data_IF_542530150804
#
_entry.id   IF_542530150804
#
_cell.length_a   1.000
_cell.length_b   1.000
_cell.length_c   1.000
_cell.angle_alpha   90.00
_cell.angle_beta   90.00
_cell.angle_gamma   90.00
#
_symmetry.space_group_name_H-M   'P 1'
#
loop_
_entity.id
_entity.type
_entity.pdbx_description
1 polymer ?
#
# COMPACT_ATOMS: atom_id res chain seq x y z
N UNK A 1 -14.72 11.75 -19.72
CA UNK A 1 -13.87 10.43 -18.89
C UNK A 1 -12.59 10.89 -19.11
N UNK A 2 -11.92 11.53 -18.53
CA UNK A 2 -10.51 12.64 -19.37
C UNK A 2 -9.29 12.15 -17.54
N UNK A 3 -9.69 11.29 -17.12
CA UNK A 3 -8.49 11.04 -15.85
C UNK A 3 -8.54 9.42 -15.36
N UNK A 4 -7.54 8.38 -14.82
CA UNK A 4 -7.75 7.52 -14.10
C UNK A 4 -6.95 7.90 -12.68
N UNK A 5 -7.87 7.53 -11.37
CA UNK A 5 -7.04 7.68 -10.41
C UNK A 5 -6.78 6.29 -10.29
N UNK A 6 -5.26 5.72 -9.32
CA UNK A 6 -5.00 3.99 -9.11
C UNK A 6 -5.19 4.19 -7.56
N UNK A 7 -5.97 3.43 -7.13
CA UNK A 7 -5.04 2.84 -5.77
C UNK A 7 -3.77 2.52 -5.89
N UNK A 8 -2.94 1.86 -5.19
CA UNK A 8 -1.44 1.58 -5.28
C UNK A 8 -1.35 -0.14 -4.58
N UNK A 9 -1.83 -0.30 -3.23
CA UNK A 9 -2.02 -1.00 -3.21
C UNK A 9 -2.67 -2.22 -2.95
N UNK A 10 -2.32 -3.23 -3.90
CA UNK A 10 -3.56 -4.50 -4.16
C UNK A 10 -3.55 -4.55 -5.83
N UNK A 11 -3.14 -3.15 -6.31
CA UNK A 11 -3.55 -2.73 -7.56
C UNK A 11 -2.48 -2.65 -8.43
N UNK A 12 -1.55 -1.87 -8.13
CA UNK A 12 -0.35 -1.21 -9.00
C UNK A 12 0.73 -2.62 -8.38
N UNK A 13 0.73 -2.53 -7.38
CA UNK A 13 2.00 -3.55 -6.59
C UNK A 13 0.87 -4.40 -5.54
N UNK A 14 1.67 -5.59 -6.09
CA UNK A 14 0.99 -7.04 -4.28
C UNK A 14 1.61 -6.67 -3.49
N UNK A 15 0.86 -5.52 -2.21
CA UNK A 15 1.96 -5.81 -1.31
C UNK A 15 1.26 -6.32 0.14
N UNK A 16 0.44 -7.66 -0.61
CA UNK A 16 -0.55 -8.44 0.88
C UNK A 16 0.32 -9.43 1.18
N UNK A 17 1.00 -10.29 0.12
CA UNK A 17 1.93 -10.88 0.27
C UNK A 17 3.21 -10.69 1.21
N UNK A 18 3.79 -9.39 1.08
CA UNK A 18 4.99 -9.03 1.04
C UNK A 18 4.31 -7.89 2.61
N UNK A 19 3.22 -7.56 2.67
CA UNK A 19 3.23 -7.65 4.29
C UNK A 19 3.11 -8.83 5.64
N UNK A 20 2.43 -9.44 4.72
CA UNK A 20 2.57 -11.26 5.44
C UNK A 20 4.08 -11.71 5.90
N UNK A 21 4.72 -11.54 5.24
CA UNK A 21 6.38 -11.83 5.56
C UNK A 21 6.78 -10.97 6.04
N UNK A 22 6.73 -9.54 6.10
CA UNK A 22 7.06 -8.50 7.09
C UNK A 22 6.57 -8.57 8.49
N UNK A 23 5.71 -8.89 8.70
CA UNK A 23 5.15 -9.57 9.70
C UNK A 23 5.61 -10.29 10.75
N UNK A 24 5.48 -11.99 9.70
CA UNK A 24 6.31 -13.18 10.26
C UNK A 24 7.33 -12.73 10.61
N UNK A 25 8.28 -12.14 9.74
CA UNK A 25 10.11 -11.76 9.69
C UNK A 25 10.03 -11.16 11.36
N UNK A 26 9.22 -10.32 11.28
CA UNK A 26 9.22 -9.21 12.67
C UNK A 26 8.76 -10.16 14.14
N UNK A 27 7.92 -11.01 13.87
CA UNK A 27 7.31 -11.92 15.08
C UNK A 27 8.48 -12.78 15.10
N UNK A 28 9.07 -13.26 14.30
CA UNK A 28 10.14 -14.11 14.44
C UNK A 28 11.34 -14.16 15.19
N UNK A 29 11.66 -12.84 15.45
CA UNK A 29 12.27 -12.20 16.03
C UNK A 29 12.43 -12.09 17.41
N UNK A 30 10.90 -12.40 17.88
CA UNK A 30 10.22 -12.44 19.37
C UNK A 30 10.07 -14.23 19.21
N UNK A 31 10.34 -15.16 18.67
CA UNK A 31 10.54 -16.37 18.74
C UNK A 31 8.97 -17.03 17.99
N UNK A 32 7.59 -15.83 17.73
CA UNK A 32 6.85 -15.93 17.46
C UNK A 32 6.72 -16.56 15.60
N UNK A 33 6.58 -18.07 15.22
CA UNK A 33 6.01 -18.44 13.95
C UNK A 33 5.02 -18.13 13.33
N UNK A 34 4.51 -17.28 12.85
CA UNK A 34 2.78 -16.60 12.59
C UNK A 34 2.11 -17.07 11.60
N UNK A 35 1.38 -18.15 11.26
CA UNK A 35 0.80 -18.84 10.69
C UNK A 35 -0.15 -18.32 9.65
N UNK A 36 -0.16 -18.27 8.29
CA UNK A 36 -1.45 -17.56 7.17
C UNK A 36 -2.50 -17.43 7.74
N UNK A 37 -3.04 -18.66 8.20
CA UNK A 37 -4.43 -18.78 8.88
C UNK A 37 -4.56 -17.90 10.66
N UNK A 38 -4.01 -17.57 10.94
CA UNK A 38 -4.05 -15.79 11.93
C UNK A 38 -3.44 -14.94 10.84
N UNK A 39 -2.90 -14.53 10.15
CA UNK A 39 -2.69 -13.34 9.61
C UNK A 39 -4.21 -13.15 8.62
N UNK A 40 -4.47 -14.04 7.94
CA UNK A 40 -5.68 -13.81 6.89
C UNK A 40 -6.30 -12.84 7.19
N UNK A 41 -7.15 -13.04 8.26
CA UNK A 41 -8.79 -12.47 9.03
C UNK A 41 -7.92 -10.43 8.80
N UNK A 42 -7.14 -10.44 8.75
CA UNK A 42 -6.19 -8.93 9.49
C UNK A 42 -5.77 -8.39 7.70
N UNK A 43 -6.02 -8.81 6.62
CA UNK A 43 -6.13 -8.06 5.34
C UNK A 43 -7.26 -6.68 5.22
N UNK A 44 -6.58 -5.76 4.91
CA UNK A 44 -7.71 -4.57 4.83
C UNK A 44 -7.92 -4.29 6.25
N UNK A 45 -7.22 -4.66 7.23
CA UNK A 45 -8.25 -4.45 9.09
C UNK A 45 -6.82 -3.75 9.51
N UNK A 46 -6.83 -2.88 10.89
CA UNK A 46 -5.97 -2.47 11.44
C UNK A 46 -4.96 -3.06 12.26
N UNK A 47 -3.92 -2.51 12.46
CA UNK A 47 -2.89 -2.94 13.29
C UNK A 47 -3.20 -3.33 14.72
N UNK A 48 -4.53 -2.58 15.16
CA UNK A 48 -5.26 -3.15 16.56
C UNK A 48 -5.56 -4.24 16.79
N UNK A 49 -6.28 -4.57 14.96
CA UNK A 49 -7.22 -5.94 15.13
C UNK A 49 -6.46 -6.89 14.88
N UNK A 50 -4.90 -7.31 14.22
CA UNK A 50 -3.92 -7.91 13.86
C UNK A 50 -3.49 -8.46 15.25
N UNK A 51 -2.48 -7.47 16.13
CA UNK A 51 -2.76 -7.27 17.63
C UNK A 51 -3.69 -7.93 18.73
N UNK A 52 -5.02 -8.23 18.62
CA UNK A 52 -6.05 -8.89 19.28
C UNK A 52 -5.53 -10.36 19.12
N UNK A 53 -5.57 -10.28 17.58
CA UNK A 53 -5.35 -12.30 17.01
C UNK A 53 -4.12 -12.42 17.72
N UNK A 54 -3.08 -11.66 17.20
CA UNK A 54 -1.67 -12.27 17.81
C UNK A 54 -1.65 -12.75 19.35
N UNK A 55 -2.73 -11.87 20.00
CA UNK A 55 -2.05 -12.15 21.78
C UNK A 55 -3.31 -13.54 21.77
N UNK A 56 -4.41 -13.82 21.62
CA UNK A 56 -5.37 -14.87 21.35
C UNK A 56 -4.64 -15.89 20.77
N UNK A 57 -3.67 -16.05 20.08
CA UNK A 57 -3.20 -17.00 19.21
C UNK A 57 -1.73 -17.49 19.92
N UNK A 58 -1.05 -16.29 20.45
CA UNK A 58 0.42 -16.75 21.23
C UNK A 58 0.47 -16.14 22.35
N UNK A 59 -0.54 -15.56 22.94
CA UNK A 59 -0.43 -14.84 24.01
C UNK A 59 0.65 -13.70 24.46
N UNK A 60 0.93 -13.61 25.78
CA UNK A 60 1.77 -12.31 26.23
C UNK A 60 2.85 -12.27 25.34
N UNK A 61 3.35 -13.00 24.95
CA UNK A 61 4.81 -13.43 24.22
C UNK A 61 5.24 -12.07 22.79
N UNK A 62 3.77 -11.41 22.49
CA UNK A 62 4.11 -10.25 21.32
C UNK A 62 4.50 -8.95 22.12
N UNK A 63 5.27 -7.99 21.76
CA UNK A 63 5.84 -7.07 22.08
C UNK A 63 4.25 -5.93 21.78
N UNK A 64 4.04 -4.88 22.51
CA UNK A 64 3.32 -3.95 21.79
C UNK A 64 2.87 -3.36 20.39
N UNK A 65 1.98 -2.72 19.77
CA UNK A 65 1.95 -2.70 18.28
C UNK A 65 2.59 -1.66 17.99
N UNK A 66 3.31 -0.56 18.33
CA UNK A 66 4.68 0.22 18.48
C UNK A 66 5.95 -0.49 17.87
N UNK A 67 6.33 -1.34 18.99
CA UNK A 67 7.50 -2.02 18.78
C UNK A 67 7.23 -2.50 17.69
N UNK A 68 6.84 -4.00 17.38
CA UNK A 68 6.03 -4.58 16.28
C UNK A 68 5.79 -3.79 15.12
N UNK A 69 5.65 -2.79 14.79
CA UNK A 69 5.52 -2.32 13.82
C UNK A 69 6.54 -1.58 13.12
N UNK A 70 7.61 -0.84 14.27
CA UNK A 70 8.72 -0.45 13.87
C UNK A 70 9.39 -1.46 13.45
N UNK A 71 9.57 -2.93 13.61
CA UNK A 71 10.25 -4.02 13.43
C UNK A 71 9.63 -4.21 12.03
N UNK A 72 8.08 -4.84 11.79
CA UNK A 72 8.02 -5.01 10.48
C UNK A 72 8.09 -3.72 9.20
N UNK A 73 8.22 -2.74 9.68
CA UNK A 73 8.69 -1.66 8.78
C UNK A 73 10.46 -1.99 8.50
N UNK A 74 11.22 -2.52 9.32
CA UNK A 74 12.53 -2.68 9.15
C UNK A 74 12.70 -3.94 8.46
N UNK A 75 11.81 -4.78 8.41
CA UNK A 75 11.94 -5.70 7.98
C UNK A 75 11.51 -5.99 6.30
N UNK A 76 10.58 -4.92 6.39
CA UNK A 76 9.83 -4.56 5.04
C UNK A 76 11.19 -4.03 3.79
N UNK A 77 11.65 -3.18 4.60
CA UNK A 77 13.21 -2.11 3.85
C UNK A 77 13.76 -3.27 3.61
N UNK A 78 14.45 -4.60 4.28
CA UNK A 78 15.41 -5.39 4.15
C UNK A 78 14.67 -6.54 2.82
N UNK A 79 13.56 -6.68 3.00
CA UNK A 79 13.04 -7.92 1.86
C UNK A 79 12.83 -6.60 0.88
N UNK A 80 12.53 -5.37 0.38
CA UNK A 80 11.84 -4.88 -0.37
C UNK A 80 13.91 -4.60 -1.45
N UNK A 81 14.43 -4.36 0.04
CA UNK A 81 16.08 -3.58 -0.71
C UNK A 81 16.66 -5.17 -1.79
N UNK A 82 16.53 -6.59 -0.94
CA UNK A 82 16.80 -7.64 -1.11
C UNK A 82 15.72 -8.76 -2.67
N UNK A 83 14.72 -8.03 -2.36
CA UNK A 83 13.69 -8.79 -3.83
C UNK A 83 13.44 -8.20 -4.68
N UNK A 84 12.87 -6.60 -4.03
CA UNK A 84 11.76 -5.62 -5.00
C UNK A 84 11.15 -5.39 -4.52
N UNK A 85 9.88 -4.99 -5.10
CA UNK A 85 8.60 -5.01 -4.96
C UNK A 85 8.03 -5.62 -5.45
N UNK A 86 6.63 -6.69 -5.20
CA UNK A 86 6.23 -7.99 -5.77
C UNK A 86 5.27 -7.14 -7.04
N UNK A 87 5.62 -7.19 -7.92
CA UNK A 87 4.79 -6.85 -9.53
C UNK A 87 3.95 -7.51 -9.83
N UNK A 88 2.72 -6.82 -9.87
CA UNK A 88 1.15 -7.49 -10.45
C UNK A 88 1.65 -7.50 -11.91
N UNK A 89 1.45 -8.55 -12.45
CA UNK A 89 1.81 -9.13 -14.17
C UNK A 89 0.73 -7.74 -14.54
N UNK A 90 1.29 -7.30 -15.99
CA UNK A 90 0.35 -6.42 -16.76
C UNK A 90 -0.06 -5.26 -16.23
N UNK A 91 0.78 -4.24 -15.13
CA UNK A 91 0.20 -3.62 -14.28
C UNK A 91 1.07 -2.52 -15.45
N UNK A 92 2.45 -2.91 -15.67
CA UNK A 92 3.17 -1.75 -16.43
C UNK A 92 3.02 -1.64 -18.06
N UNK A 93 2.62 -3.09 -18.46
CA UNK A 93 1.65 -2.30 -19.97
C UNK A 93 0.56 -1.84 -20.13
N UNK A 94 -0.65 -1.97 -18.57
CA UNK A 94 -1.59 -1.33 -18.51
C UNK A 94 -1.96 0.10 -18.70
N UNK A 95 -0.82 0.65 -17.39
CA UNK A 95 -0.31 2.13 -16.92
C UNK A 95 0.30 2.86 -18.14
N UNK A 96 0.93 1.91 -19.29
CA UNK A 96 1.89 2.93 -20.29
C UNK A 96 0.77 2.84 -21.45
N UNK A 97 -0.50 2.07 -21.45
CA UNK A 97 -1.34 1.94 -22.61
C UNK A 97 -2.48 2.87 -22.51
N UNK A 98 -2.65 2.97 -21.37
CA UNK A 98 -3.55 4.48 -20.46
C UNK A 98 -3.13 5.63 -20.92
N UNK A 99 -2.04 5.55 -20.57
CA UNK A 99 -1.24 6.71 -20.73
C UNK A 99 -1.16 7.16 -22.04
N UNK A 100 -1.04 6.42 -22.88
CA UNK A 100 -0.93 5.86 -24.42
C UNK A 100 -2.02 6.91 -25.34
N UNK A 101 -3.23 6.35 -24.93
CA UNK A 101 -4.49 6.71 -25.35
C UNK A 101 -4.91 8.04 -24.68
N UNK A 102 -4.17 8.87 -23.79
CA UNK A 102 -4.28 9.85 -23.97
C UNK A 102 -5.13 10.72 -22.45
N UNK A 103 -5.04 9.38 -21.59
CA UNK A 103 -6.00 9.50 -20.34
C UNK A 103 -4.87 10.37 -19.06
N UNK A 104 -5.01 11.13 -18.33
CA UNK A 104 -4.48 11.62 -17.37
C UNK A 104 -4.45 10.72 -15.67
N UNK A 105 -3.02 10.35 -15.34
CA UNK A 105 -3.02 9.49 -14.35
C UNK A 105 -2.60 9.87 -13.38
N UNK A 106 -3.12 9.43 -12.24
CA UNK A 106 -2.53 9.72 -11.11
C UNK A 106 -2.85 8.55 -9.84
N UNK A 107 -2.23 8.33 -8.97
CA UNK A 107 -2.08 7.58 -7.54
C UNK A 107 -2.89 7.82 -6.24
N UNK A 108 -3.85 7.50 -5.39
CA UNK A 108 -4.30 7.90 -4.56
C UNK A 108 -3.60 6.48 -3.44
N UNK A 109 -2.96 7.23 -2.52
CA UNK A 109 -2.93 5.69 -1.49
C UNK A 109 -3.05 6.63 -0.30
N UNK A 110 -3.32 5.29 0.73
CA UNK A 110 -3.34 5.56 2.08
C UNK A 110 -1.65 5.86 2.73
N UNK A 111 -0.56 4.99 1.64
CA UNK A 111 0.81 5.31 1.97
C UNK A 111 0.99 6.49 2.11
N UNK A 112 2.41 6.46 2.80
CA UNK A 112 3.39 8.03 3.09
C UNK A 112 3.97 8.41 1.88
N UNK A 113 3.72 9.30 1.07
CA UNK A 113 4.28 10.70 -0.18
C UNK A 113 5.56 9.66 -0.45
N UNK A 114 6.58 9.85 0.20
CA UNK A 114 7.91 9.16 -0.07
C UNK A 114 7.70 7.30 -0.89
N UNK A 115 7.03 6.98 0.04
CA UNK A 115 6.52 5.37 -0.55
C UNK A 115 6.19 5.22 -1.65
N UNK A 116 4.76 6.15 -1.89
CA UNK A 116 4.15 5.94 -2.88
C UNK A 116 5.39 6.42 -4.09
N UNK A 117 6.28 7.59 -4.10
CA UNK A 117 7.30 7.73 -4.99
C UNK A 117 8.35 6.57 -5.37
N UNK A 118 8.93 5.33 -4.26
CA UNK A 118 9.49 4.90 -4.41
C UNK A 118 8.85 3.47 -4.78
N UNK A 119 7.51 3.42 -4.86
CA UNK A 119 6.63 1.98 -5.93
C UNK A 119 7.18 2.55 -7.16
N UNK A 120 6.40 3.91 -7.47
CA UNK A 120 6.28 3.89 -9.23
C UNK A 120 7.50 3.80 -9.35
N UNK A 121 8.55 4.39 -9.00
CA UNK A 121 9.92 4.20 -9.74
C UNK A 121 11.04 2.67 -9.63
N UNK A 122 10.27 1.95 -8.93
CA UNK A 122 10.86 0.44 -8.84
C UNK A 122 9.93 -0.12 -10.00
N UNK A 123 8.69 0.00 -10.42
CA UNK A 123 7.97 -0.23 -11.12
C UNK A 123 8.11 0.19 -12.47
N UNK A 124 9.23 1.24 -12.45
CA UNK A 124 9.50 1.60 -13.97
C UNK A 124 8.36 2.61 -13.94
N UNK A 125 7.11 3.43 -13.77
CA UNK A 125 5.84 3.48 -14.55
C UNK A 125 6.04 5.04 -14.13
N UNK A 126 6.42 5.82 -12.88
CA UNK A 126 6.46 7.09 -12.53
C UNK A 126 6.34 7.94 -13.14
N UNK A 127 7.05 7.65 -14.57
CA UNK A 127 6.73 8.92 -15.73
C UNK A 127 5.74 9.17 -16.46
N UNK A 128 4.31 7.82 -16.21
CA UNK A 128 2.67 7.97 -16.72
C UNK A 128 2.32 8.53 -15.98
N UNK A 129 2.73 9.05 -14.54
CA UNK A 129 1.94 9.60 -13.82
C UNK A 129 2.05 10.97 -13.60
N UNK A 130 0.83 11.82 -13.68
CA UNK A 130 0.81 13.50 -13.84
C UNK A 130 1.73 13.55 -12.26
N UNK A 131 0.73 13.70 -11.00
CA UNK A 131 0.64 13.36 -9.83
C UNK A 131 0.68 12.26 -8.70
N UNK A 132 0.91 11.84 -7.71
CA UNK A 132 -0.07 11.40 -6.68
C UNK A 132 -0.08 11.97 -5.61
N UNK A 133 -0.99 11.40 -4.79
CA UNK A 133 -1.89 11.76 -3.62
C UNK A 133 -1.56 10.61 -2.19
N UNK A 134 -0.87 11.37 -1.14
CA UNK A 134 -0.79 10.86 0.06
C UNK A 134 -1.53 11.12 0.79
N UNK A 135 -2.32 9.46 1.59
CA UNK A 135 -3.40 9.80 2.87
C UNK A 135 -2.65 10.97 3.59
N UNK A 136 -1.82 11.09 3.82
CA UNK A 136 -0.50 12.29 5.03
C UNK A 136 -1.63 13.54 4.04
N UNK A 137 -1.88 13.90 3.61
CA UNK A 137 -2.42 14.91 2.77
C UNK A 137 -3.65 15.69 3.05
N UNK A 138 -4.60 14.60 3.66
CA UNK A 138 -5.95 14.44 4.06
C UNK A 138 -6.29 14.79 5.38
N UNK A 139 -6.97 15.24 6.11
CA UNK A 139 -7.69 15.28 7.23
C UNK A 139 -8.29 13.86 7.76
N UNK A 140 -9.17 13.48 6.60
CA UNK A 140 -9.80 11.84 6.55
C UNK A 140 -9.55 10.84 5.69
N UNK A 141 -8.27 9.89 5.87
CA UNK A 141 -7.99 9.03 4.83
C UNK A 141 -9.16 8.50 4.69
N UNK A 142 -8.67 7.09 3.80
CA UNK A 142 -9.38 6.31 3.40
C UNK A 142 -9.69 5.23 4.54
N UNK A 143 -11.06 4.73 4.69
CA UNK A 143 -12.00 4.72 3.61
C UNK A 143 -13.13 6.23 3.34
N UNK A 144 -12.20 7.38 3.68
CA UNK A 144 -12.84 8.59 3.82
C UNK A 144 -12.75 8.31 2.06
N UNK A 145 -13.43 9.42 1.37
CA UNK A 145 -13.13 10.05 -0.31
C UNK A 145 -12.16 10.72 -0.07
N UNK A 146 -11.55 11.49 0.82
CA UNK A 146 -10.86 12.60 0.95
C UNK A 146 -9.52 12.77 0.09
N UNK A 147 -9.14 11.42 -0.24
CA UNK A 147 -7.92 11.14 -0.99
C UNK A 147 -8.48 10.79 -2.42
N UNK A 148 -9.21 10.43 -2.86
CA UNK A 148 -9.87 10.81 -3.79
C UNK A 148 -9.87 12.22 -4.60
N UNK A 149 -10.72 12.78 -3.32
CA UNK A 149 -10.79 14.10 -3.88
C UNK A 149 -9.66 14.93 -3.81
N UNK A 150 -9.00 14.94 -3.17
CA UNK A 150 -7.54 15.74 -3.37
C UNK A 150 -7.03 15.40 -4.33
N UNK A 151 -7.01 13.65 -4.97
CA UNK A 151 -6.57 14.05 -6.15
C UNK A 151 -6.91 14.45 -7.64
N UNK A 152 -8.36 14.44 -7.27
CA UNK A 152 -8.90 15.64 -8.16
C UNK A 152 -8.64 16.78 -8.51
N UNK A 153 -8.49 17.40 -7.24
CA UNK A 153 -8.33 18.64 -7.18
C UNK A 153 -6.73 19.22 -7.48
N UNK A 154 -6.13 18.04 -7.70
CA UNK A 154 -4.44 18.43 -8.02
C UNK A 154 -5.03 18.37 -9.54
N UNK A 155 -5.40 17.15 -9.89
CA UNK A 155 -5.66 17.18 -11.59
C UNK A 155 -6.63 18.34 -12.17
N UNK A 156 -7.37 19.44 -11.03
CA UNK A 156 -8.15 20.12 -12.14
C UNK A 156 -9.53 19.44 -12.31
N UNK A 157 -9.75 18.31 -12.37
CA UNK A 157 -10.90 17.97 -12.74
C UNK A 157 -12.22 17.56 -11.78
N UNK A 158 -13.20 17.42 -12.25
CA UNK A 158 -14.54 16.73 -11.62
C UNK A 158 -14.90 15.45 -11.44
N UNK A 159 -15.66 15.52 -10.65
CA UNK A 159 -15.37 13.84 -10.44
C UNK A 159 -16.47 12.96 -11.82
N UNK A 160 -17.15 13.23 -12.54
CA UNK A 160 -17.72 13.13 -13.93
C UNK A 160 -16.47 12.67 -14.66
N UNK A 161 -15.59 13.33 -14.96
CA UNK A 161 -14.38 13.36 -15.48
C UNK A 161 -13.40 12.19 -14.87
N UNK A 162 -13.33 11.79 -13.78
CA UNK A 162 -12.29 10.73 -13.35
C UNK A 162 -12.88 9.28 -13.23
N UNK A 163 -12.29 8.29 -13.81
CA UNK A 163 -11.95 6.58 -12.96
C UNK A 163 -11.37 6.90 -11.72
N UNK A 164 -12.08 5.92 -10.99
CA UNK A 164 -11.53 5.51 -9.97
C UNK A 164 -11.59 4.12 -9.53
#
# INVERSE_FOLDING_TARGET
>A
MKAMIFDMDGVLVNTEPLHYECWKAALADEGVDMSYEVYKPCIGSTVGYLMKLLKEAYGETVSDAETLRARMYAKKEEIVQKDGFPQIPGVKEAIKRFHDEGFRLEVASSSAGYYIGRVLDALEIRQYFECYTSGEEVDHPKPAPDTFVRAMEKLKLKPEDCLI
#
